data_IF_765566722766
#
_entry.id   IF_765566722766
#
_cell.length_a   1.000
_cell.length_b   1.000
_cell.length_c   1.000
_cell.angle_alpha   90.00
_cell.angle_beta   90.00
_cell.angle_gamma   90.00
#
_symmetry.space_group_name_H-M   'P 1'
#
loop_
_entity.id
_entity.type
_entity.pdbx_description
1 polymer ?
#
# COMPACT_ATOMS: atom_id res chain seq x y z
N UNK A 1 7.16 -24.38 12.85
CA UNK A 1 7.59 -23.75 14.50
C UNK A 1 6.87 -22.31 14.28
N UNK A 2 5.96 -22.54 15.06
CA UNK A 2 4.85 -21.52 15.54
C UNK A 2 4.79 -19.80 15.11
N UNK A 3 6.48 -19.69 16.32
CA UNK A 3 6.39 -18.36 16.26
C UNK A 3 6.92 -18.04 14.65
N UNK A 4 7.35 -18.53 13.46
CA UNK A 4 7.77 -18.69 11.97
C UNK A 4 6.65 -18.13 11.69
N UNK A 5 5.35 -17.87 12.23
CA UNK A 5 4.29 -17.26 11.36
C UNK A 5 4.16 -15.56 11.65
N UNK A 6 5.00 -15.40 12.65
CA UNK A 6 4.64 -13.93 13.23
C UNK A 6 6.25 -13.36 12.65
N UNK A 7 6.82 -14.07 12.02
CA UNK A 7 8.36 -13.32 11.39
C UNK A 7 7.97 -11.71 11.88
N UNK A 8 9.23 -10.96 11.87
CA UNK A 8 8.84 -9.67 11.25
C UNK A 8 8.53 -9.39 9.69
N UNK A 9 9.44 -9.72 8.64
CA UNK A 9 8.89 -10.17 7.15
C UNK A 9 7.97 -10.68 6.63
N UNK A 10 7.03 -11.53 7.41
CA UNK A 10 6.07 -11.78 6.99
C UNK A 10 4.61 -10.85 7.53
N UNK A 11 4.80 -10.16 8.51
CA UNK A 11 3.81 -9.42 9.20
C UNK A 11 3.45 -7.97 7.90
N UNK A 12 5.02 -7.85 7.95
CA UNK A 12 5.24 -6.39 7.07
C UNK A 12 5.09 -7.02 5.51
N UNK A 13 5.00 -7.91 4.87
CA UNK A 13 4.46 -8.61 4.26
C UNK A 13 3.07 -8.34 3.54
N UNK A 14 2.16 -9.13 5.18
CA UNK A 14 1.01 -8.68 4.64
C UNK A 14 0.72 -7.26 5.07
N UNK A 15 1.18 -6.21 5.24
CA UNK A 15 0.61 -4.87 5.43
C UNK A 15 1.29 -4.34 4.37
N UNK A 16 2.28 -4.85 3.67
CA UNK A 16 2.29 -3.82 2.18
C UNK A 16 1.27 -4.80 1.43
N UNK A 17 0.54 -6.18 1.17
CA UNK A 17 -0.59 -6.12 0.87
C UNK A 17 -1.75 -5.72 0.93
N UNK A 18 -2.01 -5.10 2.51
CA UNK A 18 -2.96 -4.42 2.36
C UNK A 18 -2.99 -2.46 1.67
N UNK A 19 -1.70 -2.35 1.86
CA UNK A 19 -1.01 -1.28 1.00
C UNK A 19 -1.77 -1.26 -0.58
N UNK A 20 -1.33 -2.21 -1.45
CA UNK A 20 -1.92 -2.38 -2.45
C UNK A 20 -3.11 -2.33 -2.99
N UNK A 21 -4.07 -3.27 -1.65
CA UNK A 21 -5.63 -3.48 -2.21
C UNK A 21 -6.00 -2.26 -1.65
N UNK A 22 -5.76 -0.97 -0.91
CA UNK A 22 -5.87 0.15 -0.24
C UNK A 22 -5.98 0.83 -1.53
N UNK A 23 -4.75 0.94 -2.23
CA UNK A 23 -4.41 1.67 -3.70
C UNK A 23 -5.38 1.23 -4.39
N UNK A 24 -5.85 0.04 -4.68
CA UNK A 24 -6.37 -0.05 -5.63
C UNK A 24 -7.98 0.61 -5.76
N UNK A 25 -8.90 0.31 -4.34
CA UNK A 25 -9.40 0.41 -3.90
C UNK A 25 -9.95 2.34 -4.05
N UNK A 26 -8.74 3.01 -3.81
CA UNK A 26 -8.65 4.22 -3.52
C UNK A 26 -8.73 4.83 -5.00
N UNK A 27 -7.82 3.80 -5.79
CA UNK A 27 -8.08 4.60 -7.18
C UNK A 27 -9.54 4.41 -8.21
N UNK A 28 -10.35 3.30 -7.59
CA UNK A 28 -11.19 3.24 -7.97
C UNK A 28 -12.16 4.48 -7.52
N UNK A 29 -11.89 5.05 -6.61
CA UNK A 29 -13.35 5.97 -5.69
C UNK A 29 -12.51 7.38 -6.40
N UNK A 30 -11.11 7.24 -6.99
CA UNK A 30 -11.19 9.03 -7.16
C UNK A 30 -11.44 8.69 -8.65
N UNK A 31 -11.40 7.48 -9.21
CA UNK A 31 -11.95 7.76 -11.18
C UNK A 31 -13.48 8.03 -10.79
N UNK A 32 -14.69 7.45 -9.86
CA UNK A 32 -15.96 7.23 -9.77
C UNK A 32 -15.86 9.02 -8.83
N UNK A 33 -15.32 9.54 -8.43
CA UNK A 33 -15.86 11.27 -7.92
C UNK A 33 -15.12 11.82 -9.02
N UNK A 34 -14.21 11.95 -9.77
CA UNK A 34 -14.11 12.85 -11.62
C UNK A 34 -15.21 12.42 -12.07
N UNK A 35 -15.59 11.69 -12.21
CA UNK A 35 -16.71 11.49 -13.01
C UNK A 35 -17.90 11.98 -12.83
N UNK A 36 -18.37 12.21 -11.32
CA UNK A 36 -19.31 13.03 -11.50
C UNK A 36 -19.03 14.23 -10.63
N UNK A 37 -17.64 14.90 -11.38
CA UNK A 37 -17.42 16.04 -11.37
C UNK A 37 -17.16 16.68 -9.89
N UNK A 38 -16.76 15.81 -8.82
CA UNK A 38 -16.19 15.92 -7.40
C UNK A 38 -15.35 16.31 -7.43
N UNK A 39 -14.12 17.40 -8.29
CA UNK A 39 -13.13 17.87 -8.30
C UNK A 39 -12.51 17.70 -6.75
N UNK A 40 -12.87 18.19 -6.15
CA UNK A 40 -12.26 18.45 -4.98
C UNK A 40 -12.09 17.38 -3.87
N UNK A 41 -12.95 16.55 -3.77
CA UNK A 41 -12.75 15.30 -3.60
C UNK A 41 -11.77 14.12 -4.17
N UNK A 42 -12.22 14.32 -5.62
CA UNK A 42 -11.33 13.56 -6.41
C UNK A 42 -9.57 14.21 -5.93
N UNK A 43 -9.20 15.21 -6.31
CA UNK A 43 -8.04 15.74 -6.29
C UNK A 43 -7.16 15.14 -4.05
N UNK A 44 -8.61 15.44 -3.28
CA UNK A 44 -7.57 15.11 -2.07
C UNK A 44 -7.12 13.29 -2.12
N UNK A 45 -8.56 12.47 -2.53
CA UNK A 45 -8.28 11.40 -2.91
C UNK A 45 -6.73 11.07 -3.24
N UNK A 46 -6.99 11.89 -4.36
CA UNK A 46 -5.18 11.60 -5.10
C UNK A 46 -4.02 11.98 -4.23
N UNK A 47 -4.29 12.96 -3.34
CA UNK A 47 -2.77 12.92 -2.90
C UNK A 47 -2.87 12.01 -1.75
N UNK A 48 -3.97 11.46 -1.17
CA UNK A 48 -3.48 10.13 0.25
C UNK A 48 -3.35 8.80 -0.76
N UNK A 49 -4.01 8.74 -2.06
CA UNK A 49 -3.27 7.71 -2.74
C UNK A 49 -1.92 7.72 -3.07
N UNK A 50 -1.54 9.00 -3.79
CA UNK A 50 0.18 9.26 -3.64
C UNK A 50 0.76 9.07 -2.39
N UNK A 51 0.38 9.51 -1.27
CA UNK A 51 1.26 8.48 -0.31
C UNK A 51 1.26 7.42 -0.05
N UNK A 52 -0.08 6.64 -0.23
CA UNK A 52 -0.34 4.96 0.49
C UNK A 52 0.78 4.61 -0.79
N UNK A 53 1.26 4.94 -1.97
CA UNK A 53 1.73 4.55 -3.42
C UNK A 53 3.56 4.38 -2.72
N UNK A 54 3.68 5.92 -2.33
CA UNK A 54 5.06 6.20 -2.02
C UNK A 54 5.33 5.29 -0.86
N UNK A 55 4.76 5.09 0.11
CA UNK A 55 4.78 4.49 1.33
C UNK A 55 4.91 2.63 0.84
N UNK A 56 3.91 1.92 0.26
CA UNK A 56 3.94 0.32 -0.12
C UNK A 56 5.54 0.54 -1.28
N UNK A 57 5.56 1.52 -1.88
CA UNK A 57 7.51 1.57 -2.35
C UNK A 57 8.31 1.00 -1.90
N UNK A 58 8.17 1.97 -0.31
CA UNK A 58 9.43 1.96 0.64
C UNK A 58 9.14 0.37 1.05
N UNK A 59 8.03 -0.13 1.80
CA UNK A 59 8.09 -1.51 1.79
C UNK A 59 8.26 -2.78 1.30
N UNK A 60 8.00 -2.30 -0.07
CA UNK A 60 8.30 -3.25 -0.89
C UNK A 60 9.78 -3.91 -0.89
N UNK A 61 10.77 -2.71 -1.04
CA UNK A 61 12.02 -2.16 -1.38
C UNK A 61 12.98 -2.73 0.13
N UNK A 62 12.10 -2.28 1.20
CA UNK A 62 12.64 -2.75 2.92
C UNK A 62 12.44 -4.13 3.14
N UNK A 63 11.34 -5.01 2.55
CA UNK A 63 11.37 -6.26 2.50
C UNK A 63 12.01 -7.14 1.90
N UNK A 64 12.80 -6.50 0.31
CA UNK A 64 13.65 -7.65 0.04
C UNK A 64 14.96 -7.08 0.56
N UNK A 65 15.32 -5.96 0.92
CA UNK A 65 16.38 -6.16 1.68
C UNK A 65 16.39 -7.05 3.18
N UNK A 66 15.34 -6.93 3.49
CA UNK A 66 15.43 -8.12 5.18
C UNK A 66 15.63 -9.36 4.44
N UNK A 67 14.79 -10.17 3.25
CA UNK A 67 14.61 -10.88 3.41
C UNK A 67 16.15 -11.74 2.56
N UNK A 68 16.06 -10.45 1.79
CA UNK A 68 18.05 -10.92 0.97
C UNK A 68 19.07 -10.76 2.80
N UNK A 69 18.76 -10.50 3.52
CA UNK A 69 20.11 -10.60 4.84
C UNK A 69 19.80 -11.87 5.31
N UNK A 70 18.35 -12.16 5.75
CA UNK A 70 18.13 -13.33 5.78
C UNK A 70 18.08 -14.79 5.54
N UNK A 71 19.00 -14.94 4.37
CA UNK A 71 19.96 -15.95 3.62
C UNK A 71 20.86 -16.27 4.71
#
# INVERSE_FOLDING_TARGET
MQFRKYSLSDVLERMYKNQLALEAALMELTLQAEQQGLTEVGGNIRGTLWTIGENAGFIKQGLAKLRSKNL
#
